data_IF_484953972856
#
_entry.id   IF_484953972856
#
_cell.length_a   1.000
_cell.length_b   1.000
_cell.length_c   1.000
_cell.angle_alpha   90.00
_cell.angle_beta   90.00
_cell.angle_gamma   90.00
#
_symmetry.space_group_name_H-M   'P 1'
#
loop_
_entity.id
_entity.type
_entity.pdbx_description
1 polymer ?
#
# COMPACT_ATOMS: atom_id res chain seq x y z
N UNK A 1 15.71 -15.52 16.88
CA UNK A 1 15.93 -15.57 18.26
C UNK A 1 14.81 -16.99 19.42
N UNK A 2 15.92 -17.99 19.72
CA UNK A 2 15.15 -18.63 20.29
C UNK A 2 15.44 -18.21 21.64
N UNK A 3 14.34 -17.63 22.46
CA UNK A 3 14.62 -17.33 23.87
C UNK A 3 14.55 -18.61 24.50
N UNK A 4 15.30 -18.91 25.45
CA UNK A 4 15.18 -19.91 26.72
C UNK A 4 13.70 -20.09 26.76
N UNK A 5 12.58 -20.94 26.53
CA UNK A 5 11.51 -21.27 27.04
C UNK A 5 11.86 -21.09 28.79
N UNK A 6 11.42 -20.50 29.41
CA UNK A 6 11.26 -20.51 30.77
C UNK A 6 11.29 -22.06 31.56
N UNK A 7 12.22 -22.24 32.52
CA UNK A 7 12.36 -23.76 33.24
C UNK A 7 10.53 -24.34 33.50
N UNK A 8 10.29 -25.01 32.30
CA UNK A 8 8.86 -25.45 32.73
C UNK A 8 8.31 -25.52 34.45
N UNK A 9 9.44 -26.20 35.16
CA UNK A 9 8.82 -26.20 36.95
C UNK A 9 8.46 -24.80 37.44
N UNK A 10 9.75 -23.46 36.86
CA UNK A 10 9.23 -22.38 37.13
C UNK A 10 7.74 -22.10 36.82
N UNK A 11 7.61 -21.82 35.79
CA UNK A 11 6.56 -21.63 35.27
C UNK A 11 5.12 -22.62 36.07
N UNK A 12 5.56 -23.50 36.30
CA UNK A 12 4.60 -24.28 37.27
C UNK A 12 4.00 -23.78 38.39
N UNK A 13 5.46 -23.42 38.82
CA UNK A 13 5.21 -22.64 40.32
C UNK A 13 4.42 -21.46 40.84
N UNK A 14 4.75 -20.98 39.65
CA UNK A 14 3.52 -20.13 39.67
C UNK A 14 2.48 -19.85 39.31
N UNK A 15 2.03 -21.01 38.41
CA UNK A 15 0.40 -21.42 38.27
C UNK A 15 -0.11 -22.02 38.98
N UNK A 16 0.39 -23.01 40.10
CA UNK A 16 0.37 -23.87 40.67
C UNK A 16 1.19 -24.40 41.68
N UNK A 17 1.30 -23.55 42.77
CA UNK A 17 2.20 -23.25 44.09
C UNK A 17 2.18 -24.43 45.00
N UNK A 18 2.76 -25.21 45.21
CA UNK A 18 2.75 -26.40 46.09
C UNK A 18 2.34 -27.74 45.57
N UNK A 19 2.05 -27.61 43.62
CA UNK A 19 1.58 -28.93 43.42
C UNK A 19 2.81 -29.27 42.59
N UNK A 20 3.40 -30.48 42.73
CA UNK A 20 4.35 -31.65 41.73
C UNK A 20 4.10 -31.33 40.04
N UNK A 21 4.91 -31.03 39.30
CA UNK A 21 4.92 -30.74 37.95
C UNK A 21 4.07 -31.55 37.38
N UNK A 22 2.97 -30.98 36.63
CA UNK A 22 2.08 -32.31 36.28
C UNK A 22 2.28 -31.89 34.65
N UNK A 23 3.27 -32.35 33.95
CA UNK A 23 3.44 -32.02 32.55
C UNK A 23 2.46 -31.50 31.31
N UNK A 24 1.48 -33.11 31.63
CA UNK A 24 0.17 -32.86 30.97
C UNK A 24 -0.98 -31.87 31.08
N UNK A 25 -0.94 -31.84 32.32
CA UNK A 25 -1.92 -30.33 32.25
C UNK A 25 -1.53 -28.90 31.98
N UNK A 26 0.13 -28.97 31.99
CA UNK A 26 0.92 -27.64 31.52
C UNK A 26 1.03 -27.77 30.18
N UNK A 27 1.26 -28.84 29.75
CA UNK A 27 0.90 -28.80 27.88
C UNK A 27 -0.92 -28.63 27.15
N UNK A 28 -1.53 -28.81 28.62
CA UNK A 28 -3.11 -28.67 28.03
C UNK A 28 -3.19 -27.14 28.01
N UNK A 29 -2.59 -26.67 29.09
CA UNK A 29 -2.53 -24.85 29.22
C UNK A 29 -1.70 -24.39 28.30
N UNK A 30 -1.02 -24.62 28.08
CA UNK A 30 -0.09 -24.01 26.44
C UNK A 30 -1.24 -24.40 25.44
N UNK A 31 -1.81 -25.30 25.12
CA UNK A 31 -2.91 -25.44 24.03
C UNK A 31 -3.95 -24.73 24.03
N UNK A 32 -4.85 -24.51 25.50
CA UNK A 32 -5.63 -23.63 25.50
C UNK A 32 -5.64 -22.15 25.54
N UNK A 33 -4.31 -22.04 25.87
CA UNK A 33 -3.56 -20.24 25.80
C UNK A 33 -3.51 -19.98 24.07
N UNK A 34 -2.86 -20.74 23.31
CA UNK A 34 -2.29 -20.61 22.23
C UNK A 34 -3.75 -20.64 21.09
N UNK A 35 -4.64 -20.96 21.32
CA UNK A 35 -6.18 -21.44 21.01
C UNK A 35 -6.65 -20.28 20.98
N UNK A 36 -6.64 -19.33 22.32
CA UNK A 36 -7.36 -18.43 22.87
C UNK A 36 -6.61 -17.36 21.93
N UNK A 37 -5.40 -17.33 22.35
CA UNK A 37 -4.18 -16.38 21.31
C UNK A 37 -4.75 -16.30 19.98
N UNK A 38 -4.77 -17.09 19.22
CA UNK A 38 -5.10 -17.26 17.68
C UNK A 38 -6.70 -16.60 17.59
N UNK A 39 -8.33 -17.22 18.35
CA UNK A 39 -9.15 -16.46 18.22
C UNK A 39 -9.02 -14.82 18.76
N UNK A 40 -8.17 -14.52 19.66
CA UNK A 40 -8.13 -12.90 19.81
C UNK A 40 -7.54 -12.26 18.84
N UNK A 41 -6.10 -12.72 18.30
CA UNK A 41 -5.54 -12.29 16.99
C UNK A 41 -6.65 -12.06 15.85
N UNK A 42 -7.17 -13.24 15.47
CA UNK A 42 -8.33 -12.77 14.33
C UNK A 42 -9.48 -12.50 14.83
N UNK A 43 -9.69 -12.14 15.74
CA UNK A 43 -10.79 -11.08 16.60
C UNK A 43 -10.48 -9.69 16.40
N UNK A 44 -9.29 -9.16 16.94
CA UNK A 44 -8.21 -8.27 16.21
C UNK A 44 -8.23 -7.71 15.25
N UNK A 45 -7.59 -8.32 13.95
CA UNK A 45 -7.92 -8.34 12.85
C UNK A 45 -9.13 -7.95 12.23
N UNK A 46 -10.13 -8.48 12.66
CA UNK A 46 -11.97 -8.18 12.10
C UNK A 46 -12.00 -6.85 12.47
N UNK A 47 -11.64 -6.61 13.68
CA UNK A 47 -11.70 -5.03 13.77
C UNK A 47 -10.98 -4.09 12.79
N UNK A 48 -10.35 -4.52 12.41
CA UNK A 48 -8.91 -3.34 11.45
C UNK A 48 -9.55 -3.05 10.37
N UNK A 49 -9.91 -4.14 9.64
CA UNK A 49 -10.94 -4.07 8.54
C UNK A 49 -12.04 -3.63 7.85
N UNK A 50 -12.48 -2.12 8.15
CA UNK A 50 -13.54 -1.80 7.79
C UNK A 50 -14.77 -2.69 6.80
N UNK A 51 -15.75 -2.76 6.73
CA UNK A 51 -16.76 -3.75 6.03
C UNK A 51 -16.71 -5.25 6.44
N UNK A 52 -15.41 -5.87 6.89
CA UNK A 52 -15.55 -7.04 7.40
C UNK A 52 -16.83 -7.80 8.34
N UNK A 53 -16.54 -6.92 9.49
CA UNK A 53 -18.25 -7.44 10.32
C UNK A 53 -19.16 -7.66 9.88
N UNK A 54 -19.81 -6.67 9.21
CA UNK A 54 -21.16 -6.15 8.30
C UNK A 54 -21.17 -7.27 7.59
N UNK A 55 -19.78 -7.45 6.40
CA UNK A 55 -20.23 -8.32 5.50
C UNK A 55 -20.67 -10.22 6.11
N UNK A 56 -19.80 -10.14 7.36
CA UNK A 56 -19.80 -11.72 8.09
C UNK A 56 -21.57 -11.62 8.49
N UNK A 57 -22.03 -10.62 9.52
CA UNK A 57 -23.10 -10.75 9.84
C UNK A 57 -24.55 -10.53 8.40
N UNK A 58 -24.40 -9.88 7.61
CA UNK A 58 -25.08 -10.29 6.20
C UNK A 58 -24.84 -11.68 5.87
N UNK A 59 -24.09 -12.19 5.95
CA UNK A 59 -23.62 -13.63 5.31
C UNK A 59 -24.67 -14.76 6.42
N UNK A 60 -24.49 -14.60 7.44
CA UNK A 60 -24.75 -14.68 9.35
C UNK A 60 -26.52 -14.98 8.96
N UNK A 61 -27.28 -13.77 8.25
CA UNK A 61 -28.75 -13.94 8.09
C UNK A 61 -29.18 -14.53 7.52
N UNK A 62 -28.48 -14.51 5.97
CA UNK A 62 -28.51 -15.23 5.37
C UNK A 62 -28.80 -16.56 5.01
N UNK A 63 -27.85 -17.40 5.77
CA UNK A 63 -27.27 -18.83 6.41
C UNK A 63 -28.41 -18.96 7.27
N UNK A 64 -29.13 -18.38 7.91
CA UNK A 64 -30.03 -18.55 9.25
C UNK A 64 -31.69 -18.25 8.35
N UNK A 65 -32.02 -18.75 7.36
CA UNK A 65 -33.13 -17.91 6.81
C UNK A 65 -34.32 -16.85 7.18
N UNK A 66 -33.41 -15.48 7.42
CA UNK A 66 -33.77 -15.00 7.77
C UNK A 66 -34.84 -13.95 7.20
N UNK A 67 -35.63 -13.40 6.87
CA UNK A 67 -36.48 -12.46 6.58
C UNK A 67 -36.05 -11.87 4.95
N UNK A 68 -36.02 -12.26 3.79
CA UNK A 68 -35.22 -12.01 3.21
C UNK A 68 -35.52 -10.26 2.63
N UNK A 69 -36.92 -9.79 2.70
CA UNK A 69 -36.88 -8.15 2.80
C UNK A 69 -36.12 -7.34 3.80
N UNK A 70 -36.55 -7.82 4.58
CA UNK A 70 -35.40 -7.04 5.80
C UNK A 70 -33.90 -7.34 5.27
N UNK A 71 -33.70 -8.43 4.74
CA UNK A 71 -32.00 -8.42 4.29
C UNK A 71 -31.96 -7.41 3.59
N UNK A 72 -32.24 -7.61 2.00
CA UNK A 72 -32.01 -6.98 1.53
C UNK A 72 -32.19 -5.50 1.52
N UNK A 73 -33.07 -4.67 2.68
CA UNK A 73 -33.04 -3.61 3.31
C UNK A 73 -32.02 -3.41 4.33
N UNK A 74 -31.24 -4.17 4.68
CA UNK A 74 -29.65 -3.87 5.58
C UNK A 74 -28.73 -4.17 4.45
N UNK A 75 -29.04 -4.79 3.71
CA UNK A 75 -27.55 -4.53 2.62
C UNK A 75 -27.76 -3.42 1.92
N UNK A 76 -28.79 -2.84 1.82
CA UNK A 76 -28.90 -1.47 1.05
C UNK A 76 -28.41 -0.71 1.82
N UNK A 77 -28.89 -0.46 3.13
CA UNK A 77 -28.41 0.07 3.94
C UNK A 77 -26.77 0.42 4.64
N UNK A 78 -26.38 -0.80 4.21
CA UNK A 78 -24.47 -1.17 4.76
C UNK A 78 -23.80 -0.59 3.36
N UNK A 79 -24.31 -0.88 2.19
CA UNK A 79 -23.78 -0.47 0.84
C UNK A 79 -23.31 0.88 1.15
N UNK A 80 -25.05 1.98 1.34
CA UNK A 80 -24.92 2.93 1.24
C UNK A 80 -23.91 3.59 2.50
N UNK A 81 -23.54 3.27 3.75
CA UNK A 81 -23.05 3.10 5.09
C UNK A 81 -21.53 3.19 4.19
N UNK A 82 -20.87 2.26 3.68
CA UNK A 82 -19.67 2.14 2.83
C UNK A 82 -19.04 3.22 1.88
N UNK A 83 -20.04 3.58 0.65
CA UNK A 83 -20.13 4.71 0.16
C UNK A 83 -20.10 6.00 1.14
N UNK A 84 -19.96 6.15 1.70
CA UNK A 84 -20.33 7.31 3.03
C UNK A 84 -18.87 7.27 3.53
N UNK A 85 -18.18 6.40 3.45
CA UNK A 85 -16.57 6.38 4.04
C UNK A 85 -15.85 7.26 2.73
N UNK A 86 -15.90 7.03 1.55
CA UNK A 86 -15.68 7.64 0.79
C UNK A 86 -14.34 7.15 -0.05
N UNK A 87 -13.91 5.61 1.25
CA UNK A 87 -12.75 5.48 0.92
C UNK A 87 -12.45 4.14 -0.50
N UNK A 88 -12.00 4.11 -1.59
CA UNK A 88 -12.19 3.06 -2.84
C UNK A 88 -10.76 2.17 -3.11
N UNK A 89 -10.23 1.99 -1.86
CA UNK A 89 -9.69 1.12 -1.71
C UNK A 89 -10.15 -0.12 -2.14
N UNK A 90 -8.74 -1.60 -1.75
CA UNK A 90 -9.05 -3.28 -2.35
C UNK A 90 -10.35 -3.97 -1.40
N UNK A 91 -10.04 -2.92 -0.17
CA UNK A 91 -10.94 -3.92 1.20
C UNK A 91 -12.56 -3.17 0.65
N UNK A 92 -12.58 -1.85 0.79
CA UNK A 92 -14.13 -1.38 -0.34
C UNK A 92 -14.17 -1.74 -1.64
N UNK A 93 -13.77 -2.56 -2.24
CA UNK A 93 -14.62 -2.94 -3.52
C UNK A 93 -14.57 -4.40 -3.30
N UNK A 94 -13.41 -5.28 -2.60
CA UNK A 94 -13.86 -6.61 -1.80
C UNK A 94 -14.97 -6.88 -0.78
N UNK A 95 -15.49 -5.36 -0.16
CA UNK A 95 -16.67 -5.82 0.57
C UNK A 95 -17.53 -5.31 -0.20
N UNK A 96 -17.74 -4.40 -1.26
CA UNK A 96 -18.99 -4.22 -1.91
C UNK A 96 -19.03 -5.10 -3.24
N UNK A 97 -18.46 -5.80 -3.54
CA UNK A 97 -18.16 -7.15 -4.43
C UNK A 97 -19.10 -8.31 -3.79
N UNK A 98 -18.73 -8.84 -2.27
CA UNK A 98 -19.32 -9.66 -1.09
C UNK A 98 -20.66 -9.27 -0.93
N UNK A 99 -21.17 -7.88 -1.08
CA UNK A 99 -22.02 -7.31 -0.01
C UNK A 99 -22.95 -7.63 -1.92
N UNK A 100 -22.71 -7.54 -2.61
CA UNK A 100 -23.64 -7.61 -3.84
C UNK A 100 -24.01 -9.01 -4.56
N UNK A 101 -22.94 -9.57 -4.60
CA UNK A 101 -22.78 -11.57 -4.71
C UNK A 101 -23.93 -11.79 -3.75
N UNK A 102 -24.14 -11.18 -2.07
CA UNK A 102 -25.00 -11.78 -1.35
C UNK A 102 -26.22 -11.51 -1.73
N UNK A 103 -26.19 -9.74 -2.09
CA UNK A 103 -27.36 -9.23 -2.50
C UNK A 103 -28.41 -10.31 -3.58
N UNK A 104 -27.59 -10.37 -4.68
CA UNK A 104 -27.89 -11.73 -5.90
C UNK A 104 -28.18 -12.75 -5.32
N UNK A 105 -28.13 -13.42 -4.66
CA UNK A 105 -28.10 -14.56 -3.70
C UNK A 105 -29.47 -13.92 -2.94
N UNK A 106 -29.83 -13.28 -1.95
CA UNK A 106 -30.81 -13.07 -1.59
C UNK A 106 -32.07 -12.90 -2.63
N UNK A 107 -32.31 -12.06 -3.90
CA UNK A 107 -33.02 -12.24 -4.83
C UNK A 107 -33.32 -13.67 -6.09
N UNK A 108 -32.04 -13.89 -5.64
CA UNK A 108 -32.20 -15.21 -6.48
C UNK A 108 -33.28 -16.14 -5.52
N UNK A 109 -33.49 -15.96 -4.16
CA UNK A 109 -34.23 -17.02 -3.16
C UNK A 109 -35.50 -16.47 -3.46
N UNK A 110 -36.02 -14.90 -3.33
CA UNK A 110 -36.65 -14.38 -3.90
C UNK A 110 -37.24 -14.64 -5.29
N UNK A 111 -36.84 -15.15 -6.26
CA UNK A 111 -37.10 -15.39 -7.59
C UNK A 111 -36.76 -13.68 -8.27
N UNK A 112 -36.58 -12.88 -8.26
CA UNK A 112 -36.33 -11.70 -8.63
C UNK A 112 -34.80 -11.59 -9.99
N UNK A 113 -35.68 -11.07 -11.02
CA UNK A 113 -34.62 -11.40 -12.16
C UNK A 113 -33.52 -10.59 -12.12
N UNK A 114 -32.34 -10.88 -12.55
CA UNK A 114 -31.13 -10.23 -12.21
C UNK A 114 -30.97 -9.19 -13.48
N UNK A 115 -30.78 -7.72 -13.80
CA UNK A 115 -31.16 -7.04 -14.64
C UNK A 115 -29.14 -7.27 -14.87
N UNK A 116 -29.49 -6.63 -16.68
CA UNK A 116 -28.08 -6.22 -16.96
C UNK A 116 -26.62 -5.46 -16.44
N UNK A 117 -27.57 -3.93 -16.25
CA UNK A 117 -27.01 -3.37 -15.47
C UNK A 117 -26.55 -4.04 -13.70
N UNK A 118 -27.12 -4.87 -13.43
CA UNK A 118 -26.53 -5.48 -11.97
C UNK A 118 -25.12 -6.79 -12.47
N UNK A 119 -25.46 -7.04 -13.36
CA UNK A 119 -24.92 -8.34 -13.16
C UNK A 119 -23.71 -7.46 -13.89
N UNK A 120 -23.33 -5.83 -14.49
CA UNK A 120 -22.17 -5.28 -15.21
C UNK A 120 -21.54 -4.68 -13.78
N UNK A 121 -22.48 -4.36 -13.06
CA UNK A 121 -21.96 -3.79 -11.13
C UNK A 121 -21.19 -4.74 -10.27
N UNK A 122 -21.95 -5.95 -10.78
CA UNK A 122 -20.75 -7.06 -10.44
C UNK A 122 -19.04 -7.24 -10.89
N UNK A 123 -19.23 -7.30 -11.71
CA UNK A 123 -18.64 -7.48 -12.89
C UNK A 123 -17.49 -6.50 -12.62
N UNK A 124 -17.88 -5.00 -12.89
CA UNK A 124 -16.59 -3.76 -12.33
C UNK A 124 -16.29 -3.86 -10.95
N UNK A 125 -17.21 -4.43 -9.87
CA UNK A 125 -16.37 -4.16 -8.86
C UNK A 125 -15.50 -5.14 -8.43
N UNK A 126 -15.99 -6.83 -9.06
CA UNK A 126 -14.82 -8.08 -9.29
C UNK A 126 -13.81 -7.35 -9.97
N UNK A 127 -13.77 -6.55 -11.00
CA UNK A 127 -12.50 -6.41 -11.68
C UNK A 127 -11.69 -5.31 -11.38
N UNK A 128 -12.42 -4.10 -10.20
CA UNK A 128 -11.42 -3.43 -9.48
C UNK A 128 -10.77 -4.34 -7.82
N UNK A 129 -11.61 -5.17 -7.66
CA UNK A 129 -10.75 -5.64 -6.71
C UNK A 129 -10.31 -6.37 -6.82
N UNK A 130 -10.20 -8.01 -8.18
CA UNK A 130 -9.36 -8.66 -8.49
C UNK A 130 -8.07 -8.11 -9.63
N UNK A 131 -8.36 -6.56 -10.34
CA UNK A 131 -7.73 -5.95 -10.62
C UNK A 131 -6.38 -5.06 -10.26
N UNK A 132 -6.68 -4.57 -8.90
CA UNK A 132 -5.74 -4.34 -7.95
C UNK A 132 -4.99 -5.53 -7.38
N UNK A 133 -5.35 -6.22 -7.10
CA UNK A 133 -4.90 -7.45 -6.22
C UNK A 133 -3.42 -7.92 -7.79
N UNK A 134 -3.89 -8.71 -8.76
CA UNK A 134 -3.49 -9.17 -9.82
C UNK A 134 -2.31 -8.28 -10.13
N UNK A 135 -2.64 -6.91 -10.59
CA UNK A 135 -2.20 -6.06 -10.92
C UNK A 135 -0.17 -5.67 -9.92
N UNK A 136 -1.00 -5.09 -8.60
CA UNK A 136 -0.19 -5.44 -7.33
C UNK A 136 1.04 -7.03 -7.21
N UNK A 137 0.20 -8.10 -7.50
CA UNK A 137 0.84 -9.19 -7.27
C UNK A 137 2.54 -8.78 -8.60
N UNK A 138 1.71 -8.99 -9.94
CA UNK A 138 2.28 -8.91 -10.75
C UNK A 138 3.76 -7.85 -10.92
N UNK A 139 3.26 -6.70 -10.35
CA UNK A 139 4.42 -5.42 -10.33
C UNK A 139 5.09 -5.96 -9.12
N UNK A 140 4.99 -6.63 -8.12
CA UNK A 140 6.28 -6.82 -6.72
C UNK A 140 6.70 -8.40 -7.83
N UNK A 141 6.45 -9.35 -8.55
CA UNK A 141 7.31 -10.12 -9.18
C UNK A 141 8.02 -9.05 -10.49
N UNK A 142 7.94 -8.41 -10.94
CA UNK A 142 8.08 -7.31 -11.79
C UNK A 142 9.36 -6.56 -11.33
N UNK A 143 8.95 -6.06 -10.26
CA UNK A 143 10.07 -5.17 -9.50
C UNK A 143 11.08 -5.84 -8.74
N UNK A 144 10.72 -7.23 -8.46
CA UNK A 144 11.90 -8.25 -7.74
C UNK A 144 12.67 -9.28 -8.69
N UNK A 145 12.53 -8.97 -10.45
CA UNK A 145 13.19 -10.02 -11.15
C UNK A 145 14.25 -8.85 -11.20
N UNK A 146 15.23 -9.70 -10.91
CA UNK A 146 16.86 -8.93 -11.15
C UNK A 146 17.15 -9.03 -12.21
N UNK A 147 16.64 -9.95 -13.45
CA UNK A 147 17.65 -10.12 -14.51
C UNK A 147 16.58 -9.84 -15.87
N UNK A 148 15.57 -9.02 -15.81
CA UNK A 148 14.72 -8.64 -17.16
C UNK A 148 13.93 -9.29 -17.90
N UNK A 149 13.73 -10.63 -17.50
CA UNK A 149 12.58 -11.54 -18.33
C UNK A 149 11.12 -11.20 -17.34
N UNK A 150 10.68 -10.74 -17.87
CA UNK A 150 9.16 -10.48 -17.07
C UNK A 150 8.64 -11.97 -17.78
N UNK A 151 8.18 -12.71 -16.29
CA UNK A 151 7.35 -14.07 -16.64
C UNK A 151 5.72 -14.14 -17.42
N UNK A 152 6.10 -13.87 -18.51
CA UNK A 152 5.44 -13.46 -19.71
C UNK A 152 4.16 -14.32 -19.92
N UNK A 153 3.54 -15.55 -19.30
CA UNK A 153 3.03 -16.33 -19.69
C UNK A 153 1.12 -16.73 -18.89
N UNK A 154 0.80 -15.98 -18.20
CA UNK A 154 -0.02 -16.05 -17.62
C UNK A 154 -1.24 -14.93 -17.20
N UNK A 155 -0.59 -13.71 -17.83
CA UNK A 155 -1.50 -12.54 -17.35
C UNK A 155 -2.26 -11.38 -18.59
N UNK A 156 -1.74 -11.94 -20.10
CA UNK A 156 -2.40 -11.18 -21.29
C UNK A 156 -4.00 -11.12 -20.87
N UNK A 157 -4.77 -12.54 -20.50
CA UNK A 157 -6.28 -12.17 -20.76
C UNK A 157 -6.41 -11.39 -19.70
N UNK A 158 -6.31 -11.51 -18.28
CA UNK A 158 -6.87 -10.41 -17.67
C UNK A 158 -6.32 -9.33 -17.57
N UNK A 159 -5.53 -9.01 -18.15
CA UNK A 159 -5.07 -7.49 -18.48
C UNK A 159 -5.60 -7.26 -19.74
N UNK A 160 -6.11 -7.73 -20.58
CA UNK A 160 -7.32 -7.93 -22.05
C UNK A 160 -8.26 -7.22 -21.36
N UNK A 161 -8.82 -7.90 -20.54
CA UNK A 161 -9.74 -7.95 -19.47
C UNK A 161 -10.55 -6.77 -18.98
N UNK A 162 -9.60 -6.30 -17.99
CA UNK A 162 -9.30 -5.13 -17.07
C UNK A 162 -9.18 -3.85 -18.01
N UNK A 163 -8.35 -3.48 -19.06
CA UNK A 163 -8.28 -2.97 -19.88
C UNK A 163 -10.14 -2.58 -20.99
N UNK A 164 -10.31 -3.83 -21.05
CA UNK A 164 -11.68 -3.66 -21.92
C UNK A 164 -12.28 -3.04 -20.88
N UNK A 165 -12.88 -3.60 -20.08
CA UNK A 165 -13.60 -3.14 -18.99
C UNK A 165 -13.65 -1.96 -18.38
N UNK A 166 -12.46 -1.15 -18.62
CA UNK A 166 -11.89 0.08 -18.06
C UNK A 166 -12.37 1.06 -19.42
N UNK A 167 -12.31 0.53 -20.66
CA UNK A 167 -12.74 0.99 -22.14
C UNK A 167 -14.15 1.41 -21.51
N UNK A 168 -15.25 0.03 -21.47
CA UNK A 168 -16.67 -0.06 -21.73
C UNK A 168 -17.27 0.99 -20.95
N UNK A 169 -16.51 1.24 -19.41
CA UNK A 169 -16.86 1.98 -18.52
C UNK A 169 -16.49 3.57 -18.69
N UNK A 170 -15.84 4.04 -19.61
CA UNK A 170 -15.59 5.37 -20.13
C UNK A 170 -16.98 5.96 -20.28
N UNK A 171 -17.69 4.70 -21.36
CA UNK A 171 -18.56 5.19 -22.59
C UNK A 171 -20.52 5.64 -21.59
N UNK A 172 -20.18 4.53 -20.58
CA UNK A 172 -21.78 4.56 -19.58
C UNK A 172 -21.56 5.70 -19.04
N UNK A 173 -20.86 6.96 -18.79
CA UNK A 173 -21.26 8.46 -18.11
C UNK A 173 -21.62 8.61 -16.73
N UNK A 174 -21.16 7.57 -16.59
CA UNK A 174 -21.25 7.59 -14.75
C UNK A 174 -20.05 7.97 -13.88
N UNK A 175 -19.88 9.15 -13.74
CA UNK A 175 -18.66 10.16 -13.10
C UNK A 175 -18.22 9.44 -11.69
N UNK A 176 -19.18 8.43 -10.67
CA UNK A 176 -18.95 7.61 -9.50
C UNK A 176 -18.24 6.30 -10.62
N UNK A 177 -18.28 5.71 -11.40
CA UNK A 177 -17.70 4.90 -11.93
C UNK A 177 -16.30 4.95 -12.28
N UNK A 178 -15.96 6.45 -13.05
CA UNK A 178 -14.90 7.04 -13.18
C UNK A 178 -13.61 7.50 -12.15
N UNK A 179 -14.73 7.22 -11.07
CA UNK A 179 -13.58 7.30 -9.99
C UNK A 179 -13.41 5.95 -9.60
N UNK A 180 -14.10 4.83 -9.62
CA UNK A 180 -14.03 3.19 -8.70
C UNK A 180 -12.67 2.89 -10.03
N UNK A 181 -12.59 3.49 -10.78
CA UNK A 181 -11.32 2.81 -11.93
C UNK A 181 -10.04 3.35 -11.64
N UNK A 182 -9.84 4.64 -10.58
CA UNK A 182 -8.84 5.32 -10.05
C UNK A 182 -7.59 4.47 -10.23
N UNK A 183 -7.99 4.03 -8.85
CA UNK A 183 -6.43 3.01 -8.15
C UNK A 183 -6.17 1.98 -9.76
N UNK A 184 -6.87 1.13 -10.39
CA UNK A 184 -6.90 0.19 -11.18
C UNK A 184 -6.35 0.75 -11.90
N UNK A 185 -6.48 2.02 -12.90
CA UNK A 185 -5.72 2.38 -13.35
C UNK A 185 -4.36 2.92 -13.24
N UNK A 186 -4.32 3.21 -12.19
CA UNK A 186 -3.20 4.02 -11.18
C UNK A 186 -2.24 2.24 -11.71
N UNK A 187 -2.53 1.54 -10.95
CA UNK A 187 -1.84 0.02 -11.05
C UNK A 187 -1.63 -0.19 -12.83
N UNK A 188 -2.53 -0.29 -13.79
CA UNK A 188 -2.31 -0.44 -14.80
C UNK A 188 -1.50 0.54 -15.91
N UNK A 189 -0.97 1.49 -15.18
CA UNK A 189 -0.27 2.34 -15.99
C UNK A 189 1.29 2.03 -15.20
N UNK A 190 1.44 1.69 -13.94
CA UNK A 190 2.64 1.57 -13.29
C UNK A 190 3.07 -0.13 -14.20
N UNK A 191 1.55 -0.95 -14.00
CA UNK A 191 2.44 -2.15 -15.15
C UNK A 191 2.78 -1.90 -16.46
N UNK A 192 2.15 -1.03 -17.09
CA UNK A 192 2.58 -0.81 -18.25
C UNK A 192 4.04 -0.06 -18.48
N UNK A 193 4.31 0.58 -17.88
CA UNK A 193 6.04 0.78 -17.57
C UNK A 193 6.95 -0.30 -17.44
N UNK A 194 6.76 -1.01 -16.45
CA UNK A 194 7.06 -2.39 -16.25
C UNK A 194 7.46 -3.25 -17.44
N UNK A 195 6.48 -3.31 -18.49
CA UNK A 195 6.74 -4.11 -19.55
C UNK A 195 6.40 -3.49 -20.52
N UNK A 196 7.54 -2.47 -20.82
CA UNK A 196 8.01 -1.73 -22.04
C UNK A 196 7.20 -0.40 -22.84
N UNK A 197 6.10 -0.37 -22.10
CA UNK A 197 4.76 0.88 -22.64
C UNK A 197 6.02 2.35 -22.58
N UNK A 198 5.90 2.61 -23.54
CA UNK A 198 6.68 4.10 -23.49
C UNK A 198 5.61 5.18 -22.84
N UNK A 199 5.99 5.85 -21.75
CA UNK A 199 5.38 7.08 -21.08
C UNK A 199 6.58 7.79 -21.47
N UNK A 200 6.09 9.14 -22.19
CA UNK A 200 6.47 10.51 -22.36
C UNK A 200 6.21 11.18 -20.97
N UNK A 201 7.46 12.42 -20.69
CA UNK A 201 7.78 12.69 -19.21
C UNK A 201 6.20 13.29 -19.01
N UNK A 202 5.23 13.99 -19.60
CA UNK A 202 3.78 14.47 -18.95
C UNK A 202 3.39 13.42 -18.41
N UNK A 203 3.21 12.17 -19.35
CA UNK A 203 2.70 11.01 -18.69
C UNK A 203 2.82 10.55 -17.49
N UNK A 204 4.10 10.59 -17.32
CA UNK A 204 4.74 10.26 -15.94
C UNK A 204 4.29 11.32 -15.37
N UNK A 205 4.22 12.25 -15.57
CA UNK A 205 4.05 13.36 -14.68
C UNK A 205 2.59 13.40 -13.75
N UNK A 206 1.73 13.06 -14.98
CA UNK A 206 0.47 12.81 -14.62
C UNK A 206 0.10 11.32 -14.06
N UNK A 207 0.74 10.78 -14.20
CA UNK A 207 0.85 9.25 -12.97
C UNK A 207 0.86 9.88 -11.69
N UNK A 208 2.63 10.15 -11.52
CA UNK A 208 2.54 10.87 -10.56
C UNK A 208 1.38 12.10 -9.32
N UNK A 209 1.38 12.62 -10.48
CA UNK A 209 -0.01 13.30 -9.65
C UNK A 209 -1.38 12.71 -9.43
N UNK A 210 -1.75 12.01 -10.13
CA UNK A 210 -2.75 10.84 -10.12
C UNK A 210 -2.54 10.17 -8.44
N UNK A 211 -1.24 9.44 -8.36
CA UNK A 211 -1.13 8.90 -7.22
C UNK A 211 -1.11 10.07 -6.20
N UNK A 212 -0.91 11.18 -6.15
CA UNK A 212 -0.52 11.74 -5.30
C UNK A 212 -1.90 12.70 -4.62
N UNK A 213 -2.58 12.72 -5.55
CA UNK A 213 -4.46 12.75 -5.60
C UNK A 213 -5.35 11.36 -5.20
N UNK A 214 -4.64 10.50 -5.29
CA UNK A 214 -5.55 9.31 -4.79
C UNK A 214 -5.29 8.95 -3.28
N UNK A 215 -3.83 9.40 -2.41
CA UNK A 215 -4.08 8.96 -1.17
C UNK A 215 -5.23 9.30 -0.55
N UNK A 216 -5.80 10.12 -0.94
CA UNK A 216 -7.49 10.32 -0.10
C UNK A 216 -8.36 9.15 0.10
N UNK A 217 -8.20 8.04 -1.31
CA UNK A 217 -8.79 6.74 -1.24
C UNK A 217 -8.69 6.15 -0.25
N UNK A 218 -7.41 6.34 -0.33
CA UNK A 218 -7.19 4.43 0.79
C UNK A 218 -8.02 4.63 2.29
N UNK A 219 -8.66 3.86 2.49
CA UNK A 219 -8.28 3.80 4.39
C UNK A 219 -7.22 3.27 4.98
N UNK A 220 -6.05 2.44 4.40
CA UNK A 220 -4.92 2.55 4.90
C UNK A 220 -3.95 3.23 4.14
N UNK A 221 -3.05 3.52 5.13
CA UNK A 221 -1.42 4.16 4.30
C UNK A 221 -0.58 3.51 3.88
N UNK A 222 -0.47 2.45 4.54
CA UNK A 222 0.13 0.85 4.24
C UNK A 222 0.24 0.69 3.11
N UNK A 223 -1.65 0.29 2.21
CA UNK A 223 -1.84 0.00 1.12
C UNK A 223 -1.24 1.30 -0.14
N UNK A 224 -1.89 2.43 0.65
CA UNK A 224 -1.08 3.69 -0.38
C UNK A 224 0.22 3.39 -0.97
N UNK A 225 1.38 3.15 0.16
CA UNK A 225 2.48 3.00 -0.36
C UNK A 225 2.82 2.22 -0.80
N UNK A 226 1.96 1.00 -1.30
CA UNK A 226 2.03 0.01 -2.19
C UNK A 226 2.16 0.54 -3.60
N UNK A 227 1.40 1.07 -4.78
CA UNK A 227 1.57 2.18 -6.02
C UNK A 227 2.86 2.82 -5.65
N UNK A 228 2.67 3.60 -4.37
CA UNK A 228 3.91 5.15 -4.48
C UNK A 228 5.30 4.34 -4.70
N UNK A 229 5.32 2.86 -3.68
CA UNK A 229 6.56 2.50 -4.17
C UNK A 229 7.24 1.84 -5.47
N UNK A 230 6.19 1.39 -5.77
CA UNK A 230 6.28 0.66 -6.92
C UNK A 230 6.95 1.61 -8.00
N UNK A 231 5.97 2.68 -8.02
CA UNK A 231 6.20 3.64 -9.38
C UNK A 231 7.80 3.66 -8.66
N UNK A 232 8.02 4.41 -7.29
CA UNK A 232 9.62 5.09 -7.21
C UNK A 232 10.85 3.92 -7.74
N UNK A 233 10.54 2.68 -7.72
CA UNK A 233 11.48 1.45 -7.88
C UNK A 233 11.44 1.57 -9.44
N UNK A 234 10.29 1.92 -9.61
CA UNK A 234 10.67 2.26 -11.73
C UNK A 234 11.50 3.24 -11.95
N UNK A 235 11.19 4.32 -10.97
CA UNK A 235 11.64 5.45 -11.27
C UNK A 235 13.61 5.19 -11.40
N UNK A 236 13.80 4.82 -10.35
CA UNK A 236 15.27 4.34 -9.48
C UNK A 236 15.81 3.29 -10.64
N UNK A 237 14.99 2.63 -11.08
CA UNK A 237 15.64 1.67 -11.82
C UNK A 237 15.77 2.35 -13.06
N UNK A 238 15.21 3.09 -14.28
CA UNK A 238 15.53 4.01 -15.15
C UNK A 238 16.39 4.89 -14.92
N UNK A 239 16.37 5.66 -13.57
CA UNK A 239 17.73 6.47 -13.73
C UNK A 239 19.02 5.59 -13.72
N UNK A 240 18.77 4.40 -13.12
CA UNK A 240 20.14 3.98 -13.09
C UNK A 240 20.42 3.22 -14.04
N UNK A 241 19.88 3.40 -15.66
CA UNK A 241 20.06 2.45 -16.53
C UNK A 241 20.09 3.67 -18.17
N UNK A 242 19.61 4.88 -17.78
CA UNK A 242 19.63 5.70 -19.04
C UNK A 242 20.39 6.85 -17.79
N UNK A 243 20.60 7.53 -16.98
CA UNK A 243 20.83 7.93 -16.12
C UNK A 243 20.13 9.58 -16.58
N UNK A 244 18.94 9.69 -16.82
CA UNK A 244 18.19 11.12 -17.61
C UNK A 244 17.72 11.96 -16.38
N UNK A 245 18.27 13.65 -16.56
CA UNK A 245 17.97 13.95 -15.50
C UNK A 245 16.26 14.38 -15.30
N UNK A 246 15.35 14.11 -16.00
CA UNK A 246 13.75 14.08 -15.84
C UNK A 246 13.63 12.95 -14.84
N UNK A 247 13.93 11.49 -14.89
CA UNK A 247 14.10 10.55 -13.33
C UNK A 247 14.72 10.97 -12.01
N UNK A 248 15.46 11.92 -12.61
CA UNK A 248 15.88 12.01 -10.90
C UNK A 248 15.52 13.24 -10.30
N UNK A 249 14.75 14.59 -11.10
CA UNK A 249 13.78 15.33 -10.63
C UNK A 249 12.53 14.57 -10.02
N UNK A 250 12.19 13.77 -10.76
CA UNK A 250 10.52 13.02 -10.12
C UNK A 250 11.10 12.06 -9.22
N UNK A 251 12.23 11.71 -9.56
CA UNK A 251 12.16 10.29 -7.88
C UNK A 251 12.31 12.01 -6.54
N UNK A 252 13.18 12.90 -6.72
CA UNK A 252 13.35 14.13 -5.96
C UNK A 252 12.13 14.43 -5.00
N UNK A 253 11.03 14.63 -6.40
CA UNK A 253 10.34 15.33 -6.07
C UNK A 253 9.00 14.52 -5.14
N UNK A 254 8.72 12.94 -5.70
CA UNK A 254 8.20 11.96 -4.67
C UNK A 254 9.02 11.89 -3.45
N UNK A 255 9.75 11.67 -3.18
CA UNK A 255 10.42 11.69 -1.59
C UNK A 255 10.21 12.92 -1.27
N UNK A 256 10.46 13.95 -1.59
CA UNK A 256 9.83 15.05 -0.85
C UNK A 256 8.54 14.94 -0.09
N UNK A 257 7.33 15.25 -0.66
CA UNK A 257 6.24 14.50 -0.89
C UNK A 257 5.91 13.14 -0.28
N UNK A 258 6.85 12.75 -0.11
CA UNK A 258 6.56 11.27 0.65
C UNK A 258 6.62 11.40 2.33
N UNK A 259 7.53 12.63 2.48
CA UNK A 259 8.16 13.00 3.37
C UNK A 259 7.33 13.61 4.40
N UNK A 260 6.97 14.40 3.44
CA UNK A 260 5.80 15.79 3.86
C UNK A 260 4.31 14.99 4.30
N UNK A 261 3.74 14.04 3.69
CA UNK A 261 2.82 12.75 3.92
C UNK A 261 3.05 12.18 4.65
N UNK A 262 4.39 11.72 5.38
CA UNK A 262 4.25 10.67 6.46
C UNK A 262 4.59 9.38 6.05
N UNK A 263 4.83 9.36 4.42
CA UNK A 263 4.70 7.80 4.05
C UNK A 263 6.07 6.84 4.04
N UNK A 264 7.08 8.17 4.51
CA UNK A 264 8.21 7.16 4.84
C UNK A 264 9.04 6.83 6.06
N UNK A 265 7.42 7.21 7.35
CA UNK A 265 7.48 7.31 8.70
C UNK A 265 7.93 5.93 8.98
N UNK A 266 8.89 5.30 9.62
CA UNK A 266 8.73 4.07 10.69
C UNK A 266 8.63 4.70 12.21
N UNK A 267 7.81 5.00 12.75
CA UNK A 267 7.39 5.34 13.77
C UNK A 267 8.63 5.58 15.15
N UNK A 268 8.68 7.18 15.11
CA UNK A 268 8.38 8.29 14.97
C UNK A 268 9.21 8.73 14.08
N UNK A 269 10.17 8.13 13.47
CA UNK A 269 11.58 8.63 12.64
C UNK A 269 11.23 8.19 11.24
N UNK A 270 12.17 9.49 10.21
CA UNK A 270 12.16 8.86 8.93
C UNK A 270 13.35 7.45 8.98
N UNK A 271 12.97 6.30 7.84
CA UNK A 271 14.29 5.55 7.65
C UNK A 271 14.79 6.24 7.30
N UNK A 272 16.34 5.55 8.04
CA UNK A 272 17.30 5.67 7.52
C UNK A 272 18.00 5.83 5.52
N UNK A 273 17.77 4.88 5.30
CA UNK A 273 17.71 4.36 3.84
C UNK A 273 16.64 5.59 3.01
N UNK A 274 15.65 6.04 3.18
CA UNK A 274 14.70 6.81 2.39
C UNK A 274 15.58 8.12 2.52
N UNK A 275 15.83 8.82 3.80
CA UNK A 275 16.45 10.03 4.19
C UNK A 275 17.69 9.86 3.19
N UNK A 276 18.67 9.01 3.29
CA UNK A 276 20.11 8.71 2.39
C UNK A 276 19.89 9.40 0.97
N UNK A 277 18.65 8.28 0.54
CA UNK A 277 18.25 8.78 -0.95
C UNK A 277 17.64 9.69 -1.43
N UNK A 278 17.00 10.78 -0.42
CA UNK A 278 16.10 11.90 -0.54
C UNK A 278 17.65 12.82 -0.58
N UNK A 279 18.39 13.08 0.59
CA UNK A 279 19.32 13.91 0.22
C UNK A 279 20.44 13.88 -0.82
N UNK A 280 20.89 12.65 -1.61
CA UNK A 280 21.65 12.23 -2.46
C UNK A 280 20.76 12.47 -3.50
N UNK A 281 19.39 12.41 -3.85
CA UNK A 281 19.03 12.94 -5.24
C UNK A 281 18.77 14.36 -5.37
N UNK A 282 18.46 14.97 -4.01
CA UNK A 282 18.82 16.65 -3.74
C UNK A 282 20.03 17.35 -4.14
N UNK A 283 20.90 16.84 -3.56
CA UNK A 283 22.80 16.58 -3.88
C UNK A 283 22.39 16.78 -5.70
N UNK A 284 22.19 15.98 -6.09
CA UNK A 284 22.37 15.17 -7.58
C UNK A 284 21.39 16.07 -8.58
N UNK A 285 20.83 16.73 -8.17
CA UNK A 285 19.69 17.33 -8.64
C UNK A 285 20.01 19.23 -8.25
N UNK A 286 20.31 19.74 -7.85
CA UNK A 286 20.89 21.10 -7.06
C UNK A 286 19.79 20.99 -6.37
N UNK A 287 18.72 20.28 -5.70
CA UNK A 287 17.52 20.85 -4.85
C UNK A 287 18.45 20.93 -3.11
N UNK A 288 19.60 21.34 -2.98
CA UNK A 288 20.12 21.13 -1.95
C UNK A 288 19.32 22.18 -1.04
N UNK A 289 19.20 23.05 -1.31
CA UNK A 289 18.60 24.34 0.08
C UNK A 289 17.08 23.64 0.40
N UNK A 290 16.28 23.17 -0.43
CA UNK A 290 14.64 22.21 0.11
C UNK A 290 15.25 20.99 0.97
N UNK A 291 16.81 20.55 0.52
CA UNK A 291 17.25 19.51 1.46
C UNK A 291 17.00 19.56 2.87
N UNK A 292 18.17 21.26 3.01
CA UNK A 292 18.72 21.81 4.23
C UNK A 292 17.46 22.19 4.74
N UNK A 293 16.40 23.18 4.23
CA UNK A 293 15.08 23.67 4.59
C UNK A 293 14.29 22.53 5.49
N UNK A 294 14.16 21.17 4.84
CA UNK A 294 13.45 20.09 5.21
C UNK A 294 14.23 19.63 6.26
N UNK A 295 15.39 20.07 6.92
CA UNK A 295 16.65 19.08 7.90
C UNK A 295 16.23 19.77 8.89
N UNK A 296 16.56 21.41 8.53
CA UNK A 296 16.17 22.37 9.69
C UNK A 296 14.94 22.41 10.64
N UNK A 297 13.59 22.30 9.53
CA UNK A 297 12.27 22.07 10.09
C UNK A 297 11.60 20.75 11.16
N UNK A 298 12.16 19.58 10.47
CA UNK A 298 12.10 18.48 11.04
C UNK A 298 12.38 18.42 12.50
N UNK A 299 11.38 17.82 13.33
CA UNK A 299 11.24 17.67 14.17
C UNK A 299 11.86 16.59 14.70
N UNK A 300 12.70 16.97 16.34
CA UNK A 300 13.79 15.92 16.43
C UNK A 300 13.30 14.68 16.62
N UNK A 301 12.13 14.22 17.04
CA UNK A 301 11.74 13.04 16.93
C UNK A 301 11.75 12.33 15.42
N UNK A 302 11.46 13.30 15.07
CA UNK A 302 10.99 12.72 13.24
C UNK A 302 12.41 12.49 12.80
N UNK A 303 13.75 12.84 13.00
CA UNK A 303 14.88 13.01 12.12
C UNK A 303 14.94 11.42 12.19
N UNK A 304 16.18 10.80 11.29
CA UNK A 304 16.28 9.75 11.33
C UNK A 304 17.22 8.71 12.22
N UNK A 305 16.35 7.42 12.50
CA UNK A 305 17.29 6.86 13.65
C UNK A 305 18.51 7.37 13.35
N UNK A 306 19.43 7.41 14.15
CA UNK A 306 20.86 8.50 14.28
C UNK A 306 22.14 7.32 13.45
N UNK A 307 22.12 6.73 12.47
CA UNK A 307 22.97 6.19 11.77
C UNK A 307 24.20 7.08 11.72
N UNK A 308 25.38 6.78 11.38
CA UNK A 308 26.68 7.38 11.06
C UNK A 308 26.31 8.08 9.79
N UNK A 309 25.93 7.28 8.93
CA UNK A 309 25.77 7.64 7.54
C UNK A 309 24.80 9.26 6.66
N UNK A 310 23.21 8.93 7.79
CA UNK A 310 22.31 9.90 7.74
C UNK A 310 22.84 11.61 8.65
N UNK A 311 23.84 10.99 9.55
CA UNK A 311 24.84 12.59 9.99
C UNK A 311 25.35 13.17 9.45
N UNK A 312 26.29 12.15 8.61
CA UNK A 312 26.89 12.86 7.87
C UNK A 312 26.62 13.59 6.63
N UNK A 313 25.47 13.02 5.76
CA UNK A 313 24.78 13.45 4.82
C UNK A 313 24.00 14.57 5.12
N UNK A 314 23.37 14.68 6.56
CA UNK A 314 22.71 15.82 7.37
C UNK A 314 23.36 16.58 7.25
N UNK A 315 25.14 16.88 7.94
CA UNK A 315 25.99 17.79 8.17
C UNK A 315 26.68 18.29 6.49
N UNK A 316 27.04 17.32 5.56
CA UNK A 316 26.87 17.85 4.66
C UNK A 316 26.24 19.28 3.55
N UNK A 317 24.95 19.41 4.49
CA UNK A 317 23.74 20.18 3.95
C UNK A 317 23.53 21.00 4.88
N UNK A 318 24.69 21.35 5.77
CA UNK A 318 24.44 22.20 6.81
C UNK A 318 26.16 22.96 7.05
N UNK A 319 26.69 23.88 6.95
CA UNK A 319 25.64 24.97 6.84
C UNK A 319 26.77 25.54 5.49
N UNK A 320 26.48 25.56 4.39
CA UNK A 320 26.91 25.68 3.05
C UNK A 320 26.53 27.30 2.79
N UNK A 321 27.54 28.34 2.99
CA UNK A 321 26.78 29.45 3.42
C UNK A 321 26.06 30.35 2.26
N UNK A 322 25.37 31.08 2.58
CA UNK A 322 24.33 31.72 1.42
C UNK A 322 24.77 32.24 0.36
N UNK A 323 26.15 32.17 0.03
CA UNK A 323 27.07 32.31 -0.94
C UNK A 323 27.55 31.68 -1.45
N UNK A 324 27.18 30.72 -2.39
CA UNK A 324 27.76 29.83 -3.01
C UNK A 324 28.41 30.06 -4.89
N UNK A 325 29.13 30.70 -5.65
CA UNK A 325 28.94 30.60 -6.72
C UNK A 325 29.04 29.72 -7.59
N UNK A 326 27.98 29.81 -8.84
CA UNK A 326 28.33 28.64 -9.44
C UNK A 326 29.79 28.34 -10.34
N UNK A 327 29.96 26.92 -10.11
CA UNK A 327 31.38 26.83 -10.41
C UNK A 327 32.03 25.52 -9.20
N UNK A 328 32.01 25.69 -7.97
CA UNK A 328 32.99 24.98 -6.93
C UNK A 328 31.64 23.59 -6.34
N UNK A 329 30.39 23.08 -7.32
CA UNK A 329 29.83 22.32 -6.52
C UNK A 329 30.74 20.96 -7.37
N UNK A 330 31.57 21.10 -8.44
CA UNK A 330 31.75 19.89 -9.30
C UNK A 330 32.64 18.80 -7.63
N UNK A 331 33.30 19.09 -6.98
CA UNK A 331 34.07 18.99 -5.93
C UNK A 331 33.97 17.99 -4.77
N UNK A 332 32.78 19.09 -4.27
CA UNK A 332 32.03 18.58 -3.13
C UNK A 332 31.37 17.37 -3.26
N UNK A 333 30.35 17.69 -4.34
CA UNK A 333 29.67 16.52 -4.60
C UNK A 333 30.01 15.32 -4.60
N UNK A 334 31.41 15.36 -5.81
CA UNK A 334 32.52 13.96 -6.30
C UNK A 334 32.73 13.47 -4.66
N UNK A 335 33.00 14.67 -3.22
CA UNK A 335 34.00 14.15 -2.48
C UNK A 335 32.83 13.16 -1.43
N UNK A 336 31.54 13.84 -1.28
CA UNK A 336 30.40 13.19 -1.24
C UNK A 336 29.95 11.90 -1.49
N UNK A 337 29.81 11.53 -2.42
CA UNK A 337 29.60 10.59 -3.30
C UNK A 337 30.28 9.26 -3.12
N UNK A 338 31.75 9.92 -3.27
CA UNK A 338 33.11 8.98 -3.53
C UNK A 338 32.95 8.20 -1.67
N UNK A 339 32.93 9.10 -0.53
CA UNK A 339 33.82 8.46 0.09
C UNK A 339 32.77 9.44 1.76
N UNK A 340 31.83 8.53 1.78
CA UNK A 340 30.72 9.09 2.81
C UNK A 340 31.06 8.67 4.23
N UNK A 341 32.06 8.35 4.86
CA UNK A 341 32.42 7.76 5.86
C UNK A 341 33.76 8.95 6.28
N UNK A 342 34.11 9.76 5.44
CA UNK A 342 35.03 10.63 5.56
C UNK A 342 34.48 12.37 5.91
#
# INVERSE_FOLDING_TARGET
MHEQVGDKQQIWQKLFPGEPLKDGRLRKLYFDLSALLEQYLAFQELGEVPYTRDILFVRHLLRTNFDQAKLEAIIKKKRADFLKLGHLDKHFFQAMFQMEATHQQVRALMKQPISPEQTQELIDLWTNYMGQEYLLLSLYKSSKASNGKPQQASSALLLQFIQQSMKDGKQSGQQEIANQHALTSIFLRIYSLYHGGEENEQALEQLIQDIKKSQALFSNIEEFRNPFYLLMNYLIRKRNQENAPVYTQSLFSMYSWAIEAGLMMQEPTIGETPFVNYVKLGISSGNISEVAFLWKNMPTACRPTAGKKSRVYARACWPLPTRIIPGHFSDLTMAILTNPTK
#
